data_IF_033184854091
#
_entry.id   IF_033184854091
#
_cell.length_a   1.000
_cell.length_b   1.000
_cell.length_c   1.000
_cell.angle_alpha   90.00
_cell.angle_beta   90.00
_cell.angle_gamma   90.00
#
_symmetry.space_group_name_H-M   'P 1'
#
loop_
_entity.id
_entity.type
_entity.pdbx_description
1 polymer ?
#
# COMPACT_ATOMS: atom_id res chain seq x y z
N UNK A 1 -12.71 -1.61 9.74
CA UNK A 1 -12.60 -0.43 8.07
C UNK A 1 -10.94 -0.39 7.86
N UNK A 2 -9.63 -1.02 7.77
CA UNK A 2 -8.23 -0.94 8.12
C UNK A 2 -7.95 0.40 7.46
N UNK A 3 -6.56 0.30 8.02
CA UNK A 3 -5.54 1.78 8.06
C UNK A 3 -5.64 2.46 6.80
N UNK A 4 -5.23 1.33 5.61
CA UNK A 4 -5.15 2.09 4.56
C UNK A 4 -6.31 2.61 4.05
N UNK A 5 -7.62 2.13 4.15
CA UNK A 5 -9.02 2.68 3.60
C UNK A 5 -9.19 4.27 3.84
N UNK A 6 -8.93 4.46 5.85
CA UNK A 6 -9.05 5.72 6.13
C UNK A 6 -8.14 6.35 5.77
N UNK A 7 -6.67 5.91 5.17
CA UNK A 7 -6.05 6.89 4.71
C UNK A 7 -6.16 7.43 3.27
N UNK A 8 -7.24 6.42 2.50
CA UNK A 8 -7.33 6.93 1.17
C UNK A 8 -8.87 7.42 1.54
N UNK A 9 -9.85 7.69 2.34
CA UNK A 9 -10.83 8.80 2.48
C UNK A 9 -10.53 9.49 2.90
N UNK A 10 -9.78 9.80 3.81
CA UNK A 10 -8.80 11.24 4.23
C UNK A 10 -8.33 12.05 2.50
N UNK A 11 -7.85 11.18 1.94
CA UNK A 11 -7.10 12.08 0.76
C UNK A 11 -8.46 12.33 -0.66
N UNK A 12 -9.92 11.55 -0.29
CA UNK A 12 -10.92 11.36 -1.29
C UNK A 12 -10.02 10.51 -2.54
N UNK A 13 -9.75 9.71 -2.24
CA UNK A 13 -9.35 8.73 -3.11
C UNK A 13 -9.78 7.12 -3.24
N UNK A 14 -10.01 7.02 -4.72
CA UNK A 14 -10.51 5.48 -5.34
C UNK A 14 -9.05 4.75 -4.80
N UNK A 15 -10.17 3.24 -5.33
CA UNK A 15 -8.54 2.56 -5.69
C UNK A 15 -7.60 2.75 -6.69
N UNK A 16 -8.30 3.32 -7.69
CA UNK A 16 -7.96 3.75 -9.15
C UNK A 16 -7.42 5.12 -9.07
N UNK A 17 -7.41 5.95 -8.37
CA UNK A 17 -6.62 7.19 -7.91
C UNK A 17 -5.31 6.60 -7.16
N UNK A 18 -5.26 5.15 -6.17
CA UNK A 18 -4.16 5.13 -5.45
C UNK A 18 -3.62 3.96 -6.41
N UNK A 19 -3.73 3.22 -7.55
CA UNK A 19 -3.17 3.15 -8.98
C UNK A 19 -2.39 3.30 -9.49
N UNK A 20 -3.24 4.84 -9.68
CA UNK A 20 -2.28 5.48 -10.82
C UNK A 20 -0.78 5.85 -9.92
N UNK A 21 -1.44 6.87 -8.76
CA UNK A 21 0.09 7.51 -8.08
C UNK A 21 0.89 6.23 -7.62
N UNK A 22 0.60 5.38 -7.31
CA UNK A 22 1.52 4.14 -7.13
C UNK A 22 2.33 3.56 -8.91
N UNK A 23 1.53 3.95 -9.70
CA UNK A 23 2.23 3.71 -11.17
C UNK A 23 3.18 4.28 -11.40
N UNK A 24 3.03 6.21 -11.12
CA UNK A 24 3.76 7.18 -11.08
C UNK A 24 5.00 6.88 -10.40
N UNK A 25 5.12 6.25 -9.55
CA UNK A 25 6.45 5.89 -8.42
C UNK A 25 6.97 4.60 -9.18
N UNK A 26 5.98 3.91 -9.42
CA UNK A 26 7.03 2.18 -9.68
C UNK A 26 7.55 2.09 -11.32
N UNK A 27 6.65 2.69 -12.01
CA UNK A 27 6.23 2.26 -13.58
C UNK A 27 6.07 3.98 -14.67
N UNK A 28 7.09 4.86 -13.96
CA UNK A 28 6.68 6.36 -14.16
C UNK A 28 6.43 6.46 -16.09
N UNK A 29 7.54 5.66 -17.04
CA UNK A 29 7.39 5.50 -18.18
C UNK A 29 5.40 5.10 -18.66
N UNK A 30 4.87 4.63 -17.62
CA UNK A 30 3.47 4.25 -17.78
C UNK A 30 2.73 5.47 -17.82
N UNK A 31 1.60 5.46 -18.76
CA UNK A 31 0.49 7.02 -18.81
C UNK A 31 -0.57 6.51 -17.42
N UNK A 32 -1.28 7.24 -16.99
CA UNK A 32 -2.27 7.07 -16.15
C UNK A 32 -3.20 5.66 -15.97
N UNK A 33 -3.74 5.43 -17.16
CA UNK A 33 -4.62 4.67 -17.64
C UNK A 33 -4.00 3.03 -17.81
N UNK A 34 -2.65 3.18 -18.44
CA UNK A 34 -1.95 1.77 -17.80
C UNK A 34 -1.60 1.65 -16.53
N UNK A 35 -0.94 2.45 -15.66
CA UNK A 35 -1.23 2.70 -14.71
C UNK A 35 -2.38 1.66 -14.27
N UNK A 36 -3.26 2.28 -14.53
CA UNK A 36 -4.82 1.64 -13.29
C UNK A 36 -4.92 0.43 -13.76
N UNK A 37 -4.82 0.27 -15.07
CA UNK A 37 -5.17 -1.02 -15.50
C UNK A 37 -4.16 -1.98 -14.70
N UNK A 38 -2.67 -1.65 -15.16
CA UNK A 38 -1.94 -2.79 -14.55
C UNK A 38 -1.99 -2.90 -12.86
N UNK A 39 -1.80 -1.88 -11.90
CA UNK A 39 -2.20 -2.04 -10.65
C UNK A 39 -3.25 -1.60 -10.24
N UNK A 40 -4.74 -1.99 -10.56
CA UNK A 40 -5.86 -1.36 -10.16
C UNK A 40 -6.44 -2.52 -9.33
N UNK A 41 -6.45 -3.80 -9.74
CA UNK A 41 -6.33 -4.92 -9.08
C UNK A 41 -5.32 -5.72 -7.74
N UNK A 42 -4.09 -5.02 -8.34
CA UNK A 42 -3.34 -4.99 -6.73
C UNK A 42 -4.06 -3.80 -5.79
N UNK A 43 -3.75 -2.99 -5.75
CA UNK A 43 -4.14 -2.18 -5.42
C UNK A 43 -6.12 -2.69 -4.33
N UNK A 44 -6.17 -2.83 -4.92
CA UNK A 44 -7.76 -3.35 -4.65
C UNK A 44 -7.54 -4.70 -3.35
N UNK A 45 -6.91 -5.48 -4.02
CA UNK A 45 -6.21 -6.37 -2.82
C UNK A 45 -5.79 -6.59 -1.55
N UNK A 46 -4.35 -4.95 -2.23
CA UNK A 46 -3.68 -4.36 -1.02
C UNK A 46 -5.00 -3.72 0.26
N UNK A 47 -5.93 -3.29 -0.28
CA UNK A 47 -6.87 -2.44 0.53
C UNK A 47 -7.97 -3.60 1.28
N UNK A 48 -7.99 -4.45 0.50
CA UNK A 48 -8.55 -5.43 1.25
C UNK A 48 -8.00 -6.36 2.33
N UNK A 49 -6.82 -7.04 1.73
CA UNK A 49 -6.26 -7.83 2.69
C UNK A 49 -4.68 -7.55 2.53
N UNK A 50 -4.27 -6.37 3.36
CA UNK A 50 -2.91 -6.10 3.08
C UNK A 50 -1.84 -6.79 3.73
N UNK A 51 -2.19 -8.00 4.59
CA UNK A 51 -1.59 -9.02 5.49
C UNK A 51 -1.42 -9.97 4.42
N UNK A 52 -2.26 -10.15 3.03
CA UNK A 52 -2.10 -11.46 2.35
C UNK A 52 -1.01 -11.14 1.09
N UNK A 53 -0.65 -9.61 1.08
CA UNK A 53 -0.03 -8.85 0.34
C UNK A 53 1.49 -8.95 0.76
N UNK A 54 2.59 -9.11 -0.02
CA UNK A 54 3.81 -9.06 -0.07
C UNK A 54 4.27 -7.51 0.88
N UNK A 55 4.85 -7.47 1.94
CA UNK A 55 5.26 -6.27 3.03
C UNK A 55 5.67 -5.29 2.03
N UNK A 56 6.94 -5.13 1.15
CA UNK A 56 7.25 -4.23 0.10
C UNK A 56 6.02 -3.42 -0.35
N UNK A 57 5.43 -3.91 -1.27
CA UNK A 57 4.16 -3.83 -1.51
C UNK A 57 3.27 -3.06 -0.83
N UNK A 58 3.35 -3.46 0.29
CA UNK A 58 2.49 -2.31 1.58
C UNK A 58 2.84 -1.47 2.30
N UNK A 59 4.11 -1.49 1.82
CA UNK A 59 5.22 -0.75 2.83
C UNK A 59 4.89 0.69 1.65
N UNK A 60 5.14 0.30 0.35
CA UNK A 60 4.94 1.70 -0.82
C UNK A 60 3.83 1.93 -1.03
N UNK A 61 2.60 1.15 -0.71
CA UNK A 61 1.20 2.10 -0.60
C UNK A 61 0.94 2.84 0.73
N UNK A 62 1.48 2.26 1.52
CA UNK A 62 1.60 3.44 2.68
C UNK A 62 2.17 4.67 2.41
N UNK A 63 3.45 4.72 1.75
CA UNK A 63 4.08 5.79 1.15
C UNK A 63 3.50 6.39 0.10
N UNK A 64 2.44 6.19 -0.43
CA UNK A 64 1.66 6.53 -1.68
C UNK A 64 0.57 7.24 -0.82
N UNK A 65 0.36 7.05 0.15
CA UNK A 65 -0.95 7.53 1.03
C UNK A 65 -0.75 8.73 2.07
N UNK A 66 0.64 8.78 1.74
CA UNK A 66 1.87 9.49 2.90
C UNK A 66 1.54 9.24 3.97
N UNK A 67 1.46 7.88 4.48
CA UNK A 67 1.56 7.60 5.91
C UNK A 67 2.95 7.22 6.02
N UNK A 68 3.75 6.51 7.59
CA UNK A 68 4.69 6.07 7.31
C UNK A 68 4.48 4.52 8.25
N UNK A 69 5.02 3.59 7.73
CA UNK A 69 4.82 2.63 8.10
C UNK A 69 5.71 1.77 9.73
N UNK A 70 4.96 1.87 10.77
CA UNK A 70 6.12 2.09 11.92
C UNK A 70 6.35 0.49 12.66
N UNK A 71 7.52 -0.27 12.48
CA UNK A 71 7.37 -1.52 12.64
C UNK A 71 7.91 -1.77 14.17
N UNK A 72 7.42 -2.33 15.10
CA UNK A 72 7.23 -2.25 16.15
C UNK A 72 7.96 -4.27 16.34
N UNK A 73 9.33 -4.49 16.35
CA UNK A 73 9.94 -5.67 16.92
C UNK A 73 9.90 -5.67 18.28
N UNK A 74 9.18 -6.61 18.67
CA UNK A 74 8.73 -7.30 20.05
C UNK A 74 10.20 -8.53 19.77
N UNK A 75 11.54 -8.02 20.46
CA UNK A 75 12.13 -9.41 21.17
C UNK A 75 11.80 -9.88 21.75
N UNK A 76 11.50 -11.07 21.83
CA UNK A 76 10.87 -12.13 23.04
C UNK A 76 12.35 -12.25 23.30
N UNK A 77 12.75 -12.16 24.56
CA UNK A 77 13.84 -12.75 25.21
C UNK A 77 13.52 -14.31 25.49
N UNK A 78 13.71 -14.82 24.21
CA UNK A 78 13.84 -16.47 25.23
C UNK A 78 15.65 -17.02 25.01
N UNK A 79 15.91 -16.26 26.63
CA UNK A 79 17.44 -16.74 26.86
C UNK A 79 16.64 -17.78 28.30
N UNK A 80 16.72 -18.53 27.75
CA UNK A 80 16.37 -20.02 28.81
C UNK A 80 17.38 -20.65 28.97
N UNK A 81 18.51 -20.34 29.54
CA UNK A 81 19.65 -21.10 30.59
C UNK A 81 19.36 -22.26 31.18
#
# INVERSE_FOLDING_TARGET
MNTLLQLLDEKKWNASDLAREYGKRESPELSEEEAIKKYGSLMRKVLKNPEDTKHRVVKKVIETLGGELVIRINRINDVSF
#
